data_IF_613584911220
#
_entry.id   IF_613584911220
#
_cell.length_a   1.000
_cell.length_b   1.000
_cell.length_c   1.000
_cell.angle_alpha   90.00
_cell.angle_beta   90.00
_cell.angle_gamma   90.00
#
_symmetry.space_group_name_H-M   'P 1'
#
loop_
_entity.id
_entity.type
_entity.pdbx_description
1 polymer ?
#
# COMPACT_ATOMS: atom_id res chain seq x y z
N UNK A 1 -28.53 0.29 -17.80
CA UNK A 1 -27.60 0.50 -16.94
C UNK A 1 -26.08 -0.42 -17.48
N UNK A 2 -25.41 0.64 -18.09
CA UNK A 2 -23.86 0.77 -19.10
C UNK A 2 -22.87 0.94 -17.05
N UNK A 3 -22.97 -0.49 -17.18
CA UNK A 3 -21.18 -0.96 -16.76
C UNK A 3 -20.38 0.07 -17.31
N UNK A 4 -18.93 0.79 -16.78
CA UNK A 4 -18.06 0.94 -17.83
C UNK A 4 -17.79 -0.24 -18.15
N UNK A 5 -18.87 -0.38 -19.33
CA UNK A 5 -18.51 -1.71 -20.33
C UNK A 5 -17.61 -1.99 -21.18
N UNK A 6 -16.76 -1.15 -20.93
CA UNK A 6 -15.40 -1.01 -22.04
C UNK A 6 -13.90 -1.72 -20.86
N UNK A 7 -13.89 -1.71 -19.86
CA UNK A 7 -13.01 -2.05 -18.78
C UNK A 7 -13.59 -3.81 -18.85
N UNK A 8 -14.63 -4.17 -18.24
CA UNK A 8 -14.97 -5.03 -17.87
C UNK A 8 -14.53 -6.06 -19.08
N UNK A 9 -15.19 -5.69 -20.23
CA UNK A 9 -15.13 -6.66 -21.70
C UNK A 9 -13.66 -6.52 -21.76
N UNK A 10 -12.79 -5.17 -21.90
CA UNK A 10 -10.89 -5.50 -22.36
C UNK A 10 -10.60 -6.67 -21.16
N UNK A 11 -10.93 -6.67 -19.50
CA UNK A 11 -10.58 -7.93 -18.68
C UNK A 11 -11.29 -9.47 -19.01
N UNK A 12 -12.10 -9.55 -19.53
CA UNK A 12 -12.86 -10.53 -19.60
C UNK A 12 -13.19 -11.35 -21.36
N UNK A 13 -12.66 -10.48 -22.03
CA UNK A 13 -12.77 -10.46 -23.36
C UNK A 13 -11.93 -10.63 -24.37
N UNK A 14 -11.32 -9.11 -24.21
CA UNK A 14 -10.10 -8.13 -24.44
C UNK A 14 -8.69 -8.95 -24.72
N UNK A 15 -7.80 -7.59 -25.09
CA UNK A 15 -6.42 -7.89 -25.39
C UNK A 15 -5.96 -7.61 -23.35
N UNK A 16 -5.64 -9.29 -22.99
CA UNK A 16 -4.98 -9.09 -21.76
C UNK A 16 -3.38 -8.01 -21.35
N UNK A 17 -2.91 -7.90 -22.24
CA UNK A 17 -1.75 -6.88 -22.33
C UNK A 17 -2.26 -5.81 -21.84
N UNK A 18 -3.33 -4.89 -23.00
CA UNK A 18 -3.98 -3.78 -22.52
C UNK A 18 -4.93 -3.66 -21.22
N UNK A 19 -5.67 -4.61 -20.85
CA UNK A 19 -6.10 -4.76 -19.53
C UNK A 19 -5.26 -4.26 -18.63
N UNK A 20 -3.91 -5.19 -18.56
CA UNK A 20 -2.67 -4.93 -17.32
C UNK A 20 -2.51 -3.26 -17.63
N UNK A 21 -1.99 -2.99 -18.81
CA UNK A 21 -1.51 -1.12 -18.84
C UNK A 21 -2.49 -0.81 -18.07
N UNK A 22 -3.77 -0.89 -18.52
CA UNK A 22 -5.02 0.11 -18.01
C UNK A 22 -4.93 0.28 -16.54
N UNK A 23 -4.56 -0.58 -16.14
CA UNK A 23 -4.87 -1.24 -14.92
C UNK A 23 -3.54 -0.56 -14.05
N UNK A 24 -2.58 -1.56 -14.63
CA UNK A 24 -1.71 -0.80 -13.50
C UNK A 24 -0.44 0.74 -13.97
N UNK A 25 -0.71 0.78 -14.71
CA UNK A 25 0.21 2.63 -15.62
C UNK A 25 -0.65 3.45 -14.24
N UNK A 26 -2.15 3.61 -14.50
CA UNK A 26 -2.41 4.74 -12.92
C UNK A 26 -2.04 4.40 -11.69
N UNK A 27 -2.24 2.72 -11.37
CA UNK A 27 -1.66 2.82 -10.13
C UNK A 27 -0.33 3.05 -9.76
N UNK A 28 0.84 2.60 -10.57
CA UNK A 28 1.85 3.19 -11.23
C UNK A 28 1.91 4.58 -10.44
N UNK A 29 1.63 5.44 -11.43
CA UNK A 29 1.84 7.11 -11.14
C UNK A 29 1.04 7.56 -9.88
N UNK A 30 0.17 6.68 -9.55
CA UNK A 30 -0.86 6.88 -8.27
C UNK A 30 0.30 6.66 -7.24
N UNK A 31 1.16 5.77 -7.00
CA UNK A 31 2.31 5.23 -6.12
C UNK A 31 3.11 6.39 -6.03
N UNK A 32 3.34 6.55 -7.67
CA UNK A 32 5.08 7.73 -7.63
C UNK A 32 4.53 8.99 -7.11
N UNK A 33 3.23 9.75 -7.30
CA UNK A 33 2.94 11.00 -6.65
C UNK A 33 2.32 10.33 -5.23
N UNK A 34 1.81 9.68 -4.66
CA UNK A 34 2.14 9.75 -3.09
C UNK A 34 3.61 9.51 -2.77
N UNK A 35 4.57 9.20 -3.03
CA UNK A 35 5.89 8.84 -3.00
C UNK A 35 6.58 10.40 -2.93
N UNK A 36 6.05 10.97 -4.07
CA UNK A 36 6.25 12.93 -4.19
C UNK A 36 5.67 13.65 -2.69
N UNK A 37 4.57 13.32 -2.88
CA UNK A 37 3.63 13.87 -1.76
C UNK A 37 4.17 13.92 -0.46
N UNK A 38 5.17 12.55 -0.43
CA UNK A 38 5.52 12.10 1.27
C UNK A 38 6.69 13.20 1.29
N UNK A 39 7.53 12.80 0.01
CA UNK A 39 9.04 14.42 0.07
C UNK A 39 8.65 15.53 0.40
N UNK A 40 7.49 16.24 -0.65
CA UNK A 40 7.45 17.54 -0.38
C UNK A 40 6.73 17.77 1.17
N UNK A 41 5.67 17.23 1.77
CA UNK A 41 5.37 17.37 2.91
C UNK A 41 6.64 17.08 4.10
N UNK A 42 7.34 16.24 4.04
CA UNK A 42 8.78 16.35 4.56
C UNK A 42 9.55 17.35 4.91
N UNK A 43 9.58 17.91 3.22
CA UNK A 43 10.41 19.19 3.31
C UNK A 43 9.43 20.24 4.07
N UNK A 44 8.48 20.64 4.02
CA UNK A 44 7.92 21.91 4.12
C UNK A 44 7.85 21.36 5.96
N UNK A 45 7.68 19.99 6.77
CA UNK A 45 7.84 20.28 8.18
C UNK A 45 9.37 20.16 8.53
N UNK A 46 10.64 19.69 7.82
CA UNK A 46 11.55 19.87 7.93
C UNK A 46 12.21 21.49 8.10
N UNK A 47 11.05 22.69 7.78
CA UNK A 47 11.31 23.88 7.76
C UNK A 47 11.24 24.63 9.33
N UNK A 48 10.01 23.67 9.81
CA UNK A 48 9.45 23.76 11.37
C UNK A 48 10.53 23.63 12.36
N UNK A 49 10.47 23.80 13.90
CA UNK A 49 11.00 23.87 14.68
C UNK A 49 11.18 22.29 14.98
N UNK A 50 12.46 22.03 15.91
CA UNK A 50 12.98 20.32 16.23
C UNK A 50 11.53 20.03 16.46
N UNK A 51 11.33 20.94 17.84
CA UNK A 51 9.96 19.98 19.01
C UNK A 51 8.52 19.26 17.67
N UNK A 52 8.33 20.71 17.01
CA UNK A 52 7.05 19.93 15.52
C UNK A 52 7.62 18.70 15.14
N UNK A 53 9.14 18.63 14.24
CA UNK A 53 8.92 17.48 13.68
C UNK A 53 9.27 16.27 14.34
N UNK A 54 9.91 16.43 15.94
CA UNK A 54 9.82 15.47 16.54
C UNK A 54 8.29 15.14 17.41
N UNK A 55 7.44 16.07 17.54
CA UNK A 55 6.02 15.50 17.92
C UNK A 55 5.56 14.45 16.65
N UNK A 56 5.67 14.70 15.37
CA UNK A 56 5.01 14.23 14.43
C UNK A 56 5.48 13.30 13.86
N UNK A 57 6.88 12.78 14.02
CA UNK A 57 7.55 11.77 13.88
C UNK A 57 7.43 10.43 14.91
N UNK A 58 6.95 11.21 16.15
CA UNK A 58 6.49 10.42 17.34
C UNK A 58 4.89 9.42 16.49
N UNK A 59 4.49 10.78 16.29
CA UNK A 59 2.28 10.17 15.88
C UNK A 59 2.62 9.35 14.71
N UNK A 60 3.55 9.50 13.89
CA UNK A 60 3.35 9.02 12.46
C UNK A 60 3.05 7.62 12.57
N UNK A 61 4.03 6.06 13.24
CA UNK A 61 3.72 5.18 13.52
C UNK A 61 2.60 4.44 14.09
N UNK A 62 1.84 5.70 14.61
CA UNK A 62 0.43 4.89 15.50
C UNK A 62 -0.34 4.89 14.23
N UNK A 63 -0.61 6.78 13.82
CA UNK A 63 -1.73 6.73 12.47
C UNK A 63 -1.21 5.50 11.28
N UNK A 64 0.30 5.32 11.15
CA UNK A 64 0.37 4.13 9.89
C UNK A 64 -0.31 2.83 10.29
N UNK A 65 -0.03 2.37 11.74
CA UNK A 65 -0.62 0.86 12.22
C UNK A 65 -2.30 0.50 12.00
N UNK A 66 -3.07 1.93 12.07
CA UNK A 66 -4.55 2.14 11.91
C UNK A 66 -4.51 1.83 10.38
N UNK A 67 -4.02 2.59 9.95
CA UNK A 67 -4.16 2.90 8.29
C UNK A 67 -3.78 1.76 7.63
N UNK A 68 -2.86 0.88 7.67
CA UNK A 68 -2.32 0.02 7.66
C UNK A 68 -3.74 -2.01 8.17
N UNK A 69 -4.32 -1.06 9.36
CA UNK A 69 -5.01 -2.41 9.57
C UNK A 69 -6.62 -2.35 9.17
N UNK A 70 -6.76 -0.56 8.63
CA UNK A 70 -8.23 -0.23 7.59
C UNK A 70 -7.87 -0.65 5.95
N UNK A 71 -6.55 -0.80 5.86
CA UNK A 71 -6.04 -1.36 4.38
C UNK A 71 -6.99 -2.93 4.19
N UNK A 72 -7.03 -3.45 5.04
CA UNK A 72 -7.48 -5.16 4.74
C UNK A 72 -9.23 -5.00 4.36
N UNK A 73 -9.79 -3.93 5.33
CA UNK A 73 -11.12 -4.43 4.32
C UNK A 73 -11.45 -3.61 2.91
N UNK A 74 -10.46 -2.49 2.56
CA UNK A 74 -10.63 -2.19 1.03
C UNK A 74 -9.94 -2.98 0.71
N UNK A 75 -9.18 -3.79 0.63
CA UNK A 75 -8.75 -5.17 -0.09
C UNK A 75 -9.49 -6.25 -0.41
N UNK A 76 -10.31 -6.73 0.87
CA UNK A 76 -11.49 -7.89 0.86
C UNK A 76 -12.44 -7.11 -0.09
N UNK A 77 -12.59 -6.14 0.13
CA UNK A 77 -13.74 -5.14 -0.77
C UNK A 77 -13.50 -5.50 -2.17
N UNK A 78 -12.11 -5.01 -3.00
CA UNK A 78 -12.14 -4.85 -4.12
C UNK A 78 -12.23 -6.11 -4.58
N UNK A 79 -11.58 -7.38 -4.43
CA UNK A 79 -11.63 -8.76 -4.25
C UNK A 79 -12.99 -9.29 -4.78
N UNK A 80 -13.77 -9.07 -3.25
CA UNK A 80 -15.04 -9.70 -3.58
C UNK A 80 -15.98 -8.75 -4.46
N UNK A 81 -16.10 -7.77 -4.48
CA UNK A 81 -16.74 -6.76 -6.06
C UNK A 81 -16.50 -7.21 -7.22
N UNK A 82 -14.41 -7.21 -7.18
CA UNK A 82 -14.41 -7.81 -8.73
C UNK A 82 -15.02 -9.54 -9.10
N UNK A 83 -15.18 -10.29 -8.15
CA UNK A 83 -15.79 -11.68 -8.48
C UNK A 83 -17.19 -11.45 -9.01
N UNK A 84 -17.92 -10.69 -8.30
CA UNK A 84 -19.57 -10.37 -7.92
C UNK A 84 -19.47 -9.68 -9.67
N UNK A 85 -18.58 -9.01 -9.90
CA UNK A 85 -18.70 -8.19 -11.21
C UNK A 85 -18.47 -9.02 -12.59
N UNK A 86 -17.53 -9.83 -12.30
CA UNK A 86 -16.94 -10.87 -13.00
C UNK A 86 -18.44 -11.96 -13.28
N UNK A 87 -18.79 -12.34 -12.29
CA UNK A 87 -20.26 -12.96 -12.45
C UNK A 87 -21.31 -12.65 -13.26
N UNK A 88 -21.02 -11.54 -13.66
CA UNK A 88 -22.52 -10.63 -13.68
C UNK A 88 -23.64 -10.48 -13.03
N UNK A 89 -23.21 -10.25 -11.78
CA UNK A 89 -24.04 -10.25 -10.60
C UNK A 89 -24.15 -8.76 -9.88
N UNK A 90 -23.78 -7.96 -10.72
CA UNK A 90 -23.88 -6.31 -10.23
C UNK A 90 -24.91 -5.74 -9.16
N UNK A 91 -25.87 -6.49 -8.77
CA UNK A 91 -26.54 -6.11 -7.53
C UNK A 91 -25.98 -6.85 -6.62
N UNK A 92 -25.35 -8.06 -6.11
CA UNK A 92 -24.52 -8.27 -4.87
C UNK A 92 -23.11 -7.51 -4.81
N UNK A 93 -22.38 -7.31 -5.75
CA UNK A 93 -21.43 -6.15 -6.33
C UNK A 93 -21.64 -4.86 -5.38
N UNK A 94 -23.15 -4.26 -5.54
CA UNK A 94 -23.74 -3.08 -5.24
C UNK A 94 -23.55 -3.33 -3.45
N UNK A 95 -24.30 -4.39 -3.02
CA UNK A 95 -24.60 -4.98 -1.80
C UNK A 95 -23.35 -4.54 -1.02
N UNK A 96 -22.15 -5.47 -1.91
CA UNK A 96 -21.13 -5.88 -0.94
C UNK A 96 -20.29 -4.43 -0.88
N UNK A 97 -20.38 -3.09 -1.75
CA UNK A 97 -19.52 -2.15 -2.21
C UNK A 97 -20.41 -1.54 -0.86
N UNK A 98 -21.70 -1.63 -0.48
CA UNK A 98 -22.15 -0.45 0.57
C UNK A 98 -21.71 -1.10 1.98
N UNK A 99 -21.65 -2.70 2.17
CA UNK A 99 -21.64 -3.58 3.49
C UNK A 99 -19.78 -2.95 3.46
N UNK A 100 -19.30 -2.86 3.03
CA UNK A 100 -17.76 -2.12 3.21
C UNK A 100 -17.79 -1.05 3.10
N UNK A 101 -18.46 -0.19 2.35
CA UNK A 101 -18.63 1.40 3.06
C UNK A 101 -19.26 1.87 4.62
N UNK A 102 -20.15 0.81 4.93
CA UNK A 102 -20.86 0.67 5.91
C UNK A 102 -19.23 0.17 7.42
N UNK A 103 -18.76 -0.58 6.83
CA UNK A 103 -17.66 -1.13 8.03
C UNK A 103 -16.76 -0.03 8.15
N UNK A 104 -16.30 -0.01 7.04
CA UNK A 104 -14.97 1.09 6.70
C UNK A 104 -15.45 2.38 7.67
N UNK A 105 -16.34 2.97 7.31
CA UNK A 105 -16.74 4.16 7.84
C UNK A 105 -17.16 4.01 9.31
N UNK A 106 -18.07 2.89 9.87
CA UNK A 106 -18.05 2.40 11.20
C UNK A 106 -16.65 2.62 11.94
N UNK A 107 -15.59 1.60 11.49
CA UNK A 107 -14.49 1.90 11.88
C UNK A 107 -13.54 3.13 11.77
N UNK A 108 -13.46 3.55 10.72
CA UNK A 108 -12.71 4.75 10.50
C UNK A 108 -12.94 5.99 12.00
N UNK A 109 -14.53 5.85 11.77
CA UNK A 109 -14.94 6.95 13.86
C UNK A 109 -14.80 6.44 14.44
N UNK A 110 -14.96 5.35 14.51
CA UNK A 110 -14.62 4.43 16.12
C UNK A 110 -13.21 4.64 16.26
N UNK A 111 -12.38 4.64 15.31
CA UNK A 111 -10.85 4.85 15.66
C UNK A 111 -10.73 5.99 15.92
N UNK A 112 -11.10 6.82 15.21
CA UNK A 112 -11.22 8.26 14.99
C UNK A 112 -10.97 8.94 16.40
N UNK A 113 -12.78 8.93 17.18
CA UNK A 113 -13.16 8.41 18.17
C UNK A 113 -12.15 8.24 19.17
N UNK A 114 -11.95 7.30 19.23
CA UNK A 114 -11.19 6.61 20.30
C UNK A 114 -9.64 7.39 20.58
N UNK A 115 -8.52 7.23 19.53
CA UNK A 115 -7.22 7.61 19.31
C UNK A 115 -7.96 9.06 19.61
N UNK A 116 -8.41 10.12 19.19
CA UNK A 116 -9.06 11.44 19.57
C UNK A 116 -8.99 11.89 21.50
N UNK A 117 -9.60 10.62 21.99
CA UNK A 117 -9.42 10.37 23.44
C UNK A 117 -8.47 10.00 24.21
N UNK A 118 -7.89 9.42 23.38
CA UNK A 118 -6.65 8.53 24.14
C UNK A 118 -5.42 8.89 24.07
N UNK A 119 -5.71 10.17 22.91
CA UNK A 119 -4.17 10.91 22.28
C UNK A 119 -3.14 11.27 23.81
N UNK A 120 -3.69 11.69 24.68
CA UNK A 120 -2.72 12.00 25.44
C UNK A 120 -2.14 10.74 26.69
N UNK A 121 -2.56 9.93 26.85
CA UNK A 121 -2.49 8.91 27.22
C UNK A 121 -1.37 7.43 26.07
N UNK A 122 -1.81 8.12 25.00
CA UNK A 122 -1.02 7.25 24.34
C UNK A 122 0.68 7.76 23.78
N UNK A 123 0.65 9.34 24.01
CA UNK A 123 1.88 10.65 23.37
C UNK A 123 2.56 9.93 24.76
N UNK A 124 1.88 9.91 25.97
CA UNK A 124 2.58 9.78 27.45
C UNK A 124 3.54 8.54 27.40
N UNK A 125 2.26 7.40 26.87
CA UNK A 125 3.00 6.15 26.56
C UNK A 125 4.45 5.78 25.50
N UNK A 126 4.44 6.70 24.65
CA UNK A 126 5.26 6.55 23.54
C UNK A 126 6.18 7.38 24.35
N UNK A 127 6.29 8.01 25.31
CA UNK A 127 7.83 8.45 25.55
C UNK A 127 8.05 10.25 25.36
N UNK A 128 7.24 10.96 25.41
CA UNK A 128 7.35 12.23 24.89
C UNK A 128 7.66 12.87 25.86
N UNK A 129 8.53 13.65 25.61
CA UNK A 129 9.53 14.89 25.96
C UNK A 129 8.41 16.03 26.59
N UNK A 130 8.34 16.44 27.59
CA UNK A 130 7.86 18.12 27.99
C UNK A 130 7.92 19.11 27.13
N UNK A 131 8.60 19.35 26.09
CA UNK A 131 8.79 20.37 25.69
C UNK A 131 8.02 19.80 24.11
N UNK A 132 8.05 18.82 23.64
CA UNK A 132 6.90 19.07 22.74
C UNK A 132 5.85 17.96 22.49
N UNK A 133 5.66 17.27 24.15
CA UNK A 133 4.43 17.15 24.21
C UNK A 133 2.95 17.48 23.94
N UNK A 134 2.69 18.70 24.41
CA UNK A 134 1.34 19.20 23.75
C UNK A 134 1.05 20.01 22.24
N UNK A 135 2.13 19.98 21.58
CA UNK A 135 2.31 19.77 20.52
C UNK A 135 2.21 18.55 19.81
N UNK A 136 2.43 17.55 20.29
CA UNK A 136 2.07 15.85 19.83
C UNK A 136 0.74 16.00 19.87
N UNK A 137 0.22 15.88 21.26
CA UNK A 137 -1.11 15.75 22.15
C UNK A 137 -2.02 16.70 20.06
N UNK A 138 -1.57 18.11 20.33
CA UNK A 138 -2.29 18.58 19.14
C UNK A 138 -2.70 18.35 17.90
N UNK A 139 -1.19 17.68 16.91
CA UNK A 139 -0.99 17.27 16.15
C UNK A 139 -1.86 16.10 16.25
N UNK A 140 -1.47 15.04 17.03
CA UNK A 140 -2.45 13.62 17.19
C UNK A 140 -4.16 14.09 17.24
N UNK A 141 -4.04 14.67 17.79
CA UNK A 141 -5.91 14.89 17.65
C UNK A 141 -6.63 15.55 16.30
N UNK A 142 -5.64 16.36 15.59
CA UNK A 142 -6.31 17.02 14.45
C UNK A 142 -5.99 16.13 12.99
N UNK A 143 -4.64 15.60 13.30
CA UNK A 143 -4.54 14.32 11.90
C UNK A 143 -5.70 13.38 12.24
N UNK A 144 -5.95 12.52 13.41
CA UNK A 144 -6.62 11.96 13.21
C UNK A 144 -8.49 12.11 12.53
N UNK A 145 -8.72 13.05 12.96
CA UNK A 145 -10.25 13.32 11.53
C UNK A 145 -9.68 13.42 10.51
N UNK A 146 -8.47 13.22 9.87
CA UNK A 146 -8.07 12.59 8.31
C UNK A 146 -9.12 11.01 8.21
N UNK A 147 -9.17 10.26 9.42
CA UNK A 147 -9.48 9.15 8.95
C UNK A 147 -10.77 8.63 7.99
N UNK A 148 -11.61 9.19 8.51
CA UNK A 148 -12.98 9.00 7.53
C UNK A 148 -12.97 9.48 6.27
N UNK A 149 -12.09 10.74 6.03
CA UNK A 149 -12.29 10.40 5.03
C UNK A 149 -11.19 10.06 3.90
N UNK A 150 -9.97 9.58 4.57
CA UNK A 150 -9.17 8.69 4.09
C UNK A 150 -9.32 7.17 3.57
N UNK A 151 -10.41 6.49 4.48
CA UNK A 151 -11.33 5.52 4.20
C UNK A 151 -12.04 5.63 3.12
N UNK A 152 -12.67 6.76 2.55
CA UNK A 152 -13.72 7.17 1.98
C UNK A 152 -13.18 6.94 0.85
N UNK A 153 -11.86 7.77 0.85
CA UNK A 153 -11.06 8.01 -0.66
C UNK A 153 -10.80 6.24 -1.27
N UNK A 154 -9.88 5.36 -0.33
CA UNK A 154 -9.70 4.03 -0.17
C UNK A 154 -10.66 3.13 -0.26
N UNK A 155 -12.31 3.51 -0.29
CA UNK A 155 -13.57 2.69 -0.51
C UNK A 155 -13.82 2.78 -1.92
N UNK A 156 -13.83 4.37 -2.17
CA UNK A 156 -13.72 4.51 -3.90
C UNK A 156 -12.99 4.47 -4.85
N UNK A 157 -11.79 3.93 -4.58
CA UNK A 157 -10.64 3.71 -5.24
C UNK A 157 -11.01 1.73 -5.56
N UNK A 158 -11.24 1.45 -3.96
CA UNK A 158 -11.41 -0.33 -4.08
C UNK A 158 -12.37 -0.75 -4.81
N UNK A 159 -13.84 0.13 -4.72
CA UNK A 159 -14.68 -0.12 -5.81
C UNK A 159 -14.54 0.35 -7.50
N UNK A 160 -13.81 1.31 -7.67
CA UNK A 160 -13.56 1.47 -8.93
C UNK A 160 -12.05 0.62 -9.97
N UNK A 161 -11.58 -0.14 -8.62
CA UNK A 161 -10.21 -0.70 -9.28
C UNK A 161 -10.80 -1.85 -9.41
N UNK A 162 -11.88 -2.86 -8.74
CA UNK A 162 -12.79 -3.70 -8.85
C UNK A 162 -13.53 -3.76 -10.07
N UNK A 163 -13.85 -2.56 -10.63
CA UNK A 163 -14.41 -2.39 -11.88
C UNK A 163 -13.69 -2.41 -13.34
N UNK A 164 -11.90 -2.21 -12.67
CA UNK A 164 -11.15 -1.90 -13.95
C UNK A 164 -10.18 -0.58 -14.16
N UNK A 165 -11.48 0.84 -13.47
CA UNK A 165 -11.47 1.91 -13.42
C UNK A 165 -10.17 2.33 -12.10
N UNK A 166 -8.74 2.55 -12.64
CA UNK A 166 -7.72 2.95 -11.67
C UNK A 166 -7.40 4.28 -12.27
N UNK A 167 -7.90 4.97 -13.45
CA UNK A 167 -7.87 6.42 -13.83
C UNK A 167 -8.54 7.33 -12.98
N UNK A 168 -9.51 6.99 -12.27
CA UNK A 168 -10.68 8.34 -11.49
C UNK A 168 -9.79 8.13 -10.52
N UNK A 169 -9.85 6.74 -9.56
CA UNK A 169 -9.21 7.54 -8.19
C UNK A 169 -7.55 7.68 -7.85
N UNK A 170 -7.02 7.95 -9.19
CA UNK A 170 -5.86 8.46 -9.14
C UNK A 170 -6.14 9.83 -9.53
N UNK A 171 -6.95 10.59 -10.37
CA UNK A 171 -6.76 11.65 -10.49
C UNK A 171 -7.94 12.04 -9.21
N UNK A 172 -8.47 11.67 -8.53
CA UNK A 172 -8.79 12.15 -7.37
C UNK A 172 -7.79 12.17 -6.42
N UNK A 173 -6.90 11.46 -5.97
CA UNK A 173 -5.65 11.40 -5.08
C UNK A 173 -4.74 12.38 -5.78
N UNK A 174 -4.64 12.74 -7.00
CA UNK A 174 -3.82 13.93 -7.32
C UNK A 174 -4.31 14.96 -6.79
N UNK A 175 -5.64 15.57 -6.85
CA UNK A 175 -6.29 16.65 -6.37
C UNK A 175 -6.18 16.62 -4.71
N UNK A 176 -6.04 15.51 -4.06
CA UNK A 176 -5.86 15.39 -2.92
C UNK A 176 -4.24 16.33 -2.79
N UNK A 177 -3.63 15.90 -3.45
CA UNK A 177 -1.39 15.97 -3.24
C UNK A 177 -2.13 17.67 -3.98
N UNK A 178 -2.24 18.07 -4.83
CA UNK A 178 -2.28 19.35 -5.31
C UNK A 178 -2.85 20.26 -4.20
N UNK A 179 -3.91 20.10 -3.31
CA UNK A 179 -4.56 20.87 -2.03
C UNK A 179 -3.39 20.49 -1.23
N UNK A 180 -2.77 19.71 -0.51
CA UNK A 180 -2.36 19.65 0.37
C UNK A 180 -0.91 20.25 -0.24
N UNK A 181 -0.38 20.30 -1.20
CA UNK A 181 0.86 21.15 -1.81
C UNK A 181 0.77 22.71 -1.51
N UNK A 182 -0.66 23.39 -1.81
CA UNK A 182 -0.97 24.74 -1.85
C UNK A 182 -1.35 24.69 0.33
N UNK A 183 -1.79 23.67 0.69
CA UNK A 183 -1.82 24.26 1.55
C UNK A 183 -1.76 24.20 3.34
N UNK A 184 -0.14 23.25 2.98
CA UNK A 184 0.81 22.91 3.91
C UNK A 184 1.93 24.83 3.69
N UNK A 185 2.37 25.19 2.86
CA UNK A 185 3.04 26.49 3.18
C UNK A 185 1.91 27.79 3.38
N UNK A 186 0.35 27.26 3.04
CA UNK A 186 -0.17 28.15 3.01
C UNK A 186 -0.70 28.47 5.12
N UNK A 187 -0.52 27.61 5.78
CA UNK A 187 -1.58 26.91 6.57
C UNK A 187 0.05 27.01 7.81
N UNK A 188 1.20 26.30 6.95
CA UNK A 188 2.18 26.04 8.44
C UNK A 188 3.20 27.79 8.37
N UNK A 189 3.14 28.16 6.85
CA UNK A 189 4.18 29.36 6.76
C UNK A 189 3.67 30.42 7.02
N UNK A 190 2.27 30.66 6.26
CA UNK A 190 1.79 32.25 5.93
C UNK A 190 1.04 32.56 7.47
N UNK A 191 0.29 31.59 7.45
CA UNK A 191 -0.64 31.84 9.20
C UNK A 191 -0.39 31.37 10.32
N UNK A 192 1.26 31.08 10.16
CA UNK A 192 2.18 30.67 11.09
C UNK A 192 1.20 29.86 12.65
N UNK A 193 0.38 28.60 11.44
CA UNK A 193 -0.38 27.12 12.41
C UNK A 193 0.86 25.93 12.99
N UNK A 194 2.09 26.68 12.52
CA UNK A 194 3.11 25.26 12.44
C UNK A 194 2.70 24.11 12.26
N UNK A 195 2.68 23.06 13.37
CA UNK A 195 2.11 21.30 12.91
C UNK A 195 0.87 21.74 13.22
N UNK A 196 -0.02 22.37 14.03
CA UNK A 196 -1.54 22.20 13.58
C UNK A 196 -1.89 22.49 12.06
N UNK A 197 -1.35 23.80 11.47
CA UNK A 197 -1.26 23.67 10.16
C UNK A 197 -0.91 22.89 9.30
N UNK A 198 -0.02 21.89 9.68
CA UNK A 198 0.27 20.66 8.52
C UNK A 198 -0.59 19.66 9.27
N UNK A 199 -1.21 19.65 10.06
CA UNK A 199 -2.32 18.63 10.38
C UNK A 199 -3.45 18.66 9.82
N UNK A 200 -4.22 20.14 9.91
CA UNK A 200 -5.22 20.78 8.97
C UNK A 200 -5.18 20.37 7.67
N UNK A 201 -4.22 21.32 6.90
CA UNK A 201 -3.59 20.69 5.63
C UNK A 201 -4.14 19.08 4.83
N UNK A 202 -3.25 18.42 5.63
CA UNK A 202 -3.60 16.54 5.40
C UNK A 202 -4.98 16.37 5.42
N UNK A 203 -6.02 17.01 6.99
CA UNK A 203 -7.62 16.74 6.90
C UNK A 203 -8.02 17.21 6.14
N UNK A 204 -7.76 18.31 4.95
CA UNK A 204 -8.70 18.85 4.13
C UNK A 204 -7.71 18.44 2.70
N UNK A 205 -7.06 17.63 2.40
CA UNK A 205 -6.40 17.20 1.56
C UNK A 205 -7.02 16.00 1.28
N UNK A 206 -7.75 15.33 2.43
CA UNK A 206 -8.07 13.89 2.03
C UNK A 206 -9.92 14.57 2.09
N UNK A 207 -10.27 15.11 2.45
CA UNK A 207 -11.33 15.88 2.51
C UNK A 207 -11.99 15.82 1.64
N UNK A 208 -11.43 16.86 0.82
CA UNK A 208 -11.41 17.53 -0.43
C UNK A 208 -12.38 15.65 -1.53
N UNK A 209 -11.12 15.13 -1.80
CA UNK A 209 -11.40 14.30 -2.92
C UNK A 209 -12.12 13.26 -2.23
N UNK A 210 -12.60 13.06 -0.64
CA UNK A 210 -13.28 12.48 -0.03
C UNK A 210 -14.76 12.71 -0.14
N UNK A 211 -15.43 14.02 -0.27
CA UNK A 211 -16.85 15.07 -0.71
C UNK A 211 -16.80 14.66 -1.95
N UNK A 212 -15.63 14.45 -2.87
CA UNK A 212 -16.60 14.40 -4.15
C UNK A 212 -16.24 12.51 -4.88
N UNK A 213 -15.38 12.25 -3.69
CA UNK A 213 -16.15 10.49 -3.89
C UNK A 213 -17.20 9.83 -3.21
N UNK A 214 -17.68 10.89 -2.41
CA UNK A 214 -18.75 10.31 -1.86
C UNK A 214 -19.81 10.60 -2.86
N UNK A 215 -20.12 12.06 -2.89
CA UNK A 215 -20.68 12.77 -4.29
C UNK A 215 -21.04 12.24 -5.71
N UNK A 216 -19.98 11.42 -5.94
CA UNK A 216 -20.17 10.56 -7.58
C UNK A 216 -20.64 9.47 -7.00
N UNK A 217 -20.27 8.63 -5.92
CA UNK A 217 -21.00 7.49 -5.48
C UNK A 217 -22.73 7.55 -4.72
N UNK A 218 -23.03 8.65 -4.75
CA UNK A 218 -24.60 9.12 -4.76
C UNK A 218 -25.38 9.62 -5.80
N UNK A 219 -24.54 10.64 -6.39
CA UNK A 219 -25.08 11.11 -7.91
C UNK A 219 -25.07 9.84 -8.64
N UNK A 220 -24.50 9.31 -9.33
CA UNK A 220 -24.22 8.53 -10.50
C UNK A 220 -24.88 7.08 -10.33
N UNK A 221 -26.42 7.25 -10.64
CA UNK A 221 -27.14 6.01 -10.41
C UNK A 221 -27.37 4.94 -11.47
N UNK A 222 -26.44 5.62 -12.55
CA UNK A 222 -26.65 4.94 -14.05
C UNK A 222 -25.27 3.78 -13.80
N UNK A 223 -24.49 4.29 -13.04
CA UNK A 223 -23.51 2.88 -12.78
C UNK A 223 -23.49 2.00 -12.28
N UNK A 224 -22.93 0.67 -12.18
CA UNK A 224 -23.74 -0.69 -11.65
C UNK A 224 -23.13 -0.56 -10.08
N UNK A 225 -22.35 0.16 -9.48
CA UNK A 225 -22.11 0.67 -8.29
C UNK A 225 -22.17 1.60 -7.68
N UNK A 226 -23.62 2.35 -6.92
CA UNK A 226 -23.66 3.25 -7.23
C UNK A 226 -24.33 3.03 -4.84
N UNK A 227 -24.18 4.32 -4.32
CA UNK A 227 -24.57 4.04 -3.26
C UNK A 227 -26.07 3.70 -3.32
N UNK A 228 -26.35 2.85 -2.30
CA UNK A 228 -28.46 2.43 -2.08
C UNK A 228 -28.14 2.32 -0.58
N UNK A 229 -29.31 3.09 0.00
CA UNK A 229 -29.54 3.23 1.69
C UNK A 229 -30.51 1.52 1.97
N UNK A 230 -30.48 1.05 0.86
CA UNK A 230 -31.49 -0.45 1.32
C UNK A 230 -30.25 -1.59 1.92
N UNK A 231 -28.53 -1.31 1.44
CA UNK A 231 -27.88 -2.04 1.81
C UNK A 231 -26.76 -1.28 2.62
N UNK A 232 -27.32 -0.59 3.44
CA UNK A 232 -26.69 0.42 4.51
C UNK A 232 -26.72 -0.72 5.37
N UNK A 233 -27.75 -1.59 6.38
CA UNK A 233 -27.51 -2.19 7.20
C UNK A 233 -27.07 -3.18 7.22
N UNK A 234 -26.17 -3.69 8.29
CA UNK A 234 -25.04 -4.95 8.18
C UNK A 234 -25.40 -5.90 8.11
N UNK A 235 -25.31 -6.66 6.99
CA UNK A 235 -25.49 -8.30 6.84
C UNK A 235 -23.92 -9.21 7.40
N UNK A 236 -24.80 -10.03 8.29
CA UNK A 236 -23.55 -10.87 8.99
C UNK A 236 -22.70 -11.87 8.08
N UNK A 237 -23.51 -12.31 6.88
CA UNK A 237 -22.78 -12.99 6.11
C UNK A 237 -21.65 -12.62 5.49
N UNK A 238 -22.62 -11.08 4.45
CA UNK A 238 -21.34 -10.33 4.02
C UNK A 238 -20.26 -9.85 4.88
N UNK A 239 -20.05 -9.81 6.47
CA UNK A 239 -19.62 -9.46 6.91
C UNK A 239 -18.54 -10.67 7.21
N UNK A 240 -19.39 -11.64 7.84
CA UNK A 240 -18.36 -12.54 7.72
C UNK A 240 -16.86 -13.02 6.42
N UNK A 241 -17.60 -12.72 5.55
CA UNK A 241 -16.57 -12.88 4.35
C UNK A 241 -16.14 -11.78 4.23
N UNK A 242 -16.44 -10.48 4.87
CA UNK A 242 -15.32 -8.86 4.41
C UNK A 242 -14.39 -9.69 5.79
N UNK A 243 -14.35 -10.18 6.88
CA UNK A 243 -13.60 -10.17 7.76
C UNK A 243 -12.69 -11.59 7.50
N UNK A 244 -13.52 -12.46 7.09
CA UNK A 244 -12.10 -13.81 6.54
C UNK A 244 -11.28 -13.57 5.08
N UNK A 245 -11.71 -12.54 4.76
CA UNK A 245 -10.71 -11.98 3.71
C UNK A 245 -9.66 -10.91 3.63
N UNK A 246 -9.90 -9.88 4.96
CA UNK A 246 -9.25 -8.60 5.03
C UNK A 246 -8.88 -8.80 6.49
N UNK A 247 -9.00 -9.41 7.21
CA UNK A 247 -8.14 -9.56 9.04
C UNK A 247 -6.68 -10.02 8.47
N UNK A 248 -6.96 -11.35 8.05
CA UNK A 248 -5.33 -11.45 7.52
C UNK A 248 -4.50 -10.31 6.96
N UNK A 249 -4.92 -9.70 5.88
CA UNK A 249 -4.20 -8.88 5.21
C UNK A 249 -3.99 -7.49 6.09
N UNK A 250 -5.02 -7.30 7.15
CA UNK A 250 -5.12 -6.04 8.25
C UNK A 250 -3.69 -6.39 9.16
N UNK A 251 -3.78 -8.12 9.69
CA UNK A 251 -2.87 -7.91 10.67
C UNK A 251 -1.59 -8.11 10.01
N UNK A 252 -1.82 -9.00 8.82
CA UNK A 252 -0.45 -8.79 8.46
C UNK A 252 0.18 -7.78 8.03
N UNK A 253 -0.16 -6.45 7.73
CA UNK A 253 0.62 -5.20 7.27
C UNK A 253 1.10 -4.89 8.53
N UNK A 254 -0.20 -4.48 9.33
CA UNK A 254 0.44 -4.40 11.25
C UNK A 254 1.58 -4.97 11.13
N UNK A 255 1.65 -6.15 11.48
CA UNK A 255 3.12 -6.90 12.13
C UNK A 255 4.20 -6.70 11.08
N UNK A 256 4.07 -6.59 9.75
CA UNK A 256 5.15 -5.85 8.87
C UNK A 256 5.97 -4.78 9.33
N UNK A 257 5.07 -3.48 9.68
CA UNK A 257 5.90 -2.40 10.23
C UNK A 257 6.43 -2.82 11.55
N UNK A 258 6.49 -3.63 12.65
CA UNK A 258 6.77 -4.24 13.78
C UNK A 258 8.42 -4.75 13.32
N UNK A 259 8.11 -5.65 12.04
CA UNK A 259 9.40 -6.20 11.46
C UNK A 259 10.33 -5.12 11.23
N UNK A 260 9.76 -4.11 10.26
CA UNK A 260 10.61 -2.95 9.85
C UNK A 260 11.41 -2.29 11.01
N UNK A 261 10.89 -1.98 11.91
CA UNK A 261 10.99 -1.27 13.11
C UNK A 261 12.37 -1.94 14.03
N UNK A 262 12.43 -3.21 13.61
CA UNK A 262 13.11 -4.41 14.19
C UNK A 262 14.91 -4.09 13.26
N UNK A 263 14.30 -4.33 11.90
CA UNK A 263 15.65 -4.41 10.92
C UNK A 263 15.80 -3.07 11.34
N UNK A 264 15.50 -1.41 11.56
CA UNK A 264 16.45 -0.19 11.52
C UNK A 264 17.36 -0.96 12.55
N UNK A 265 16.66 -1.23 14.19
CA UNK A 265 17.36 -1.31 14.84
C UNK A 265 18.74 -2.11 14.80
N UNK A 266 18.79 -3.24 14.12
CA UNK A 266 19.73 -3.96 13.75
C UNK A 266 20.71 -3.10 12.72
N UNK A 267 20.26 -2.27 11.71
CA UNK A 267 20.85 -1.71 10.75
C UNK A 267 21.80 -0.52 11.96
N UNK A 268 20.99 0.01 12.92
CA UNK A 268 21.78 1.24 13.58
C UNK A 268 23.16 0.35 14.64
N UNK A 269 23.38 -0.73 14.79
CA UNK A 269 24.00 -1.39 15.45
C UNK A 269 25.53 -0.86 14.81
N UNK A 270 25.48 -0.59 13.18
CA UNK A 270 26.67 -0.73 12.28
C UNK A 270 26.54 0.76 12.34
N UNK A 271 26.21 1.81 13.18
CA UNK A 271 26.29 3.08 13.44
C UNK A 271 25.47 4.10 12.29
N UNK A 272 25.39 5.47 12.37
CA UNK A 272 24.81 6.76 11.75
C UNK A 272 24.62 6.47 10.42
N UNK A 273 25.98 6.17 9.70
CA UNK A 273 26.44 6.22 8.38
C UNK A 273 25.79 4.76 7.85
N UNK A 274 25.95 3.86 8.14
CA UNK A 274 24.72 2.49 8.01
C UNK A 274 22.84 2.81 8.09
N UNK A 275 22.94 3.42 9.27
CA UNK A 275 21.29 4.05 8.92
C UNK A 275 21.03 4.74 8.07
N UNK A 276 22.08 6.23 7.55
CA UNK A 276 21.44 7.16 6.66
C UNK A 276 21.41 6.27 5.56
N UNK A 277 22.72 5.46 5.06
CA UNK A 277 22.65 4.53 3.24
C UNK A 277 21.45 3.35 3.81
N UNK A 278 20.85 2.99 4.51
CA UNK A 278 19.91 2.39 4.77
C UNK A 278 18.34 3.57 4.32
N UNK A 279 18.79 4.22 4.75
CA UNK A 279 17.73 5.02 4.82
C UNK A 279 17.32 5.28 3.23
N UNK A 280 18.19 6.01 2.71
CA UNK A 280 18.14 6.75 1.27
C UNK A 280 18.07 5.37 0.66
N UNK A 281 18.57 4.01 0.71
CA UNK A 281 18.48 2.52 0.05
C UNK A 281 16.64 2.48 -0.13
N UNK A 282 16.38 2.62 0.80
CA UNK A 282 15.14 1.90 1.22
C UNK A 282 13.61 2.88 0.15
N UNK A 283 14.33 4.48 0.23
CA UNK A 283 13.53 4.98 -0.45
C UNK A 283 13.97 5.13 -1.64
N UNK A 284 15.28 5.30 -2.30
CA UNK A 284 15.12 4.61 -4.07
C UNK A 284 14.58 3.21 -4.07
N UNK A 285 14.99 1.72 -3.45
CA UNK A 285 14.33 1.05 -3.74
C UNK A 285 12.45 0.76 -3.57
N UNK A 286 12.03 1.58 -2.61
CA UNK A 286 10.27 2.09 -3.18
C UNK A 286 10.37 2.48 -4.57
N UNK A 287 10.95 3.02 -5.22
CA UNK A 287 10.70 3.75 -6.41
C UNK A 287 11.22 3.05 -7.37
N UNK A 288 11.76 1.93 -7.17
CA UNK A 288 12.26 0.43 -8.30
C UNK A 288 11.16 -0.55 -8.26
N UNK A 289 10.42 -0.58 -7.12
CA UNK A 289 9.36 -1.33 -6.49
C UNK A 289 8.09 -1.34 -7.47
N UNK A 290 7.68 0.45 -7.21
CA UNK A 290 6.25 0.52 -7.55
C UNK A 290 5.81 -0.28 -9.28
N UNK A 291 6.54 -0.39 -10.22
CA UNK A 291 5.80 -1.27 -11.09
C UNK A 291 5.48 -2.48 -11.26
N UNK A 292 6.35 -3.11 -10.23
CA UNK A 292 5.69 -4.43 -9.54
C UNK A 292 4.69 -4.55 -8.47
N UNK A 293 4.46 -3.48 -7.63
CA UNK A 293 3.06 -3.04 -7.20
C UNK A 293 1.91 -3.10 -7.78
N UNK A 294 2.09 -2.43 -9.13
CA UNK A 294 0.88 -1.54 -9.86
C UNK A 294 0.21 -3.08 -11.02
N UNK A 295 1.46 -3.86 -11.35
CA UNK A 295 1.33 -5.25 -11.64
C UNK A 295 0.67 -6.12 -10.95
N UNK A 296 0.74 -6.23 -9.50
CA UNK A 296 0.35 -6.80 -8.84
C UNK A 296 -1.05 -6.81 -9.12
N UNK A 297 -1.12 -5.76 -8.47
CA UNK A 297 -2.68 -4.91 -8.19
C UNK A 297 -3.68 -5.10 -9.39
N UNK A 298 -2.96 -4.98 -10.72
CA UNK A 298 -3.24 -5.51 -12.11
C UNK A 298 -3.78 -7.00 -11.94
N UNK A 299 -3.34 -7.71 -11.49
CA UNK A 299 -3.37 -9.36 -11.36
C UNK A 299 -4.23 -9.58 -10.70
N UNK A 300 -4.48 -9.11 -9.17
CA UNK A 300 -5.86 -8.89 -8.58
C UNK A 300 -6.74 -8.84 -8.92
N UNK A 301 -7.16 -7.82 -9.73
CA UNK A 301 -7.84 -7.54 -10.64
C UNK A 301 -8.70 -8.51 -12.06
N UNK A 302 -7.89 -8.65 -12.50
CA UNK A 302 -8.16 -9.58 -13.56
C UNK A 302 -8.33 -10.93 -13.00
N UNK A 303 -7.96 -11.18 -12.37
CA UNK A 303 -7.76 -12.58 -11.51
C UNK A 303 -8.96 -12.78 -11.02
N UNK A 304 -9.22 -11.92 -9.97
CA UNK A 304 -10.67 -11.91 -9.56
C UNK A 304 -11.69 -11.43 -10.25
N UNK A 305 -12.02 -10.80 -11.59
CA UNK A 305 -12.70 -11.04 -12.40
C UNK A 305 -13.28 -12.19 -13.14
N UNK A 306 -12.21 -12.79 -13.61
CA UNK A 306 -11.92 -13.80 -14.17
C UNK A 306 -12.29 -15.03 -13.39
N UNK A 307 -11.93 -14.80 -12.32
CA UNK A 307 -12.71 -16.42 -11.21
C UNK A 307 -14.07 -15.82 -11.15
N UNK A 308 -14.75 -15.03 -10.86
CA UNK A 308 -15.91 -14.51 -11.18
C UNK A 308 -16.69 -15.12 -12.23
N UNK A 309 -16.14 -15.00 -13.58
CA UNK A 309 -16.75 -15.55 -14.52
C UNK A 309 -16.44 -16.98 -15.08
N UNK A 310 -15.79 -17.95 -13.99
CA UNK A 310 -15.45 -19.11 -14.20
C UNK A 310 -14.59 -19.08 -15.14
N UNK A 311 -13.74 -18.45 -15.96
CA UNK A 311 -12.45 -18.10 -16.90
C UNK A 311 -11.19 -18.44 -16.08
N UNK A 312 -10.91 -19.69 -15.43
CA UNK A 312 -9.61 -19.59 -14.52
C UNK A 312 -8.72 -19.82 -15.38
N UNK A 313 -8.61 -20.61 -17.01
CA UNK A 313 -7.19 -20.94 -17.80
C UNK A 313 -7.08 -19.21 -18.42
N UNK A 314 -8.00 -18.37 -18.31
CA UNK A 314 -8.12 -16.85 -18.93
C UNK A 314 -7.02 -16.00 -17.48
N UNK A 315 -7.65 -16.04 -15.97
CA UNK A 315 -6.69 -15.69 -15.07
C UNK A 315 -5.54 -15.89 -14.86
N UNK A 316 -5.27 -17.42 -15.40
CA UNK A 316 -4.22 -17.92 -15.62
C UNK A 316 -2.55 -17.06 -16.85
N UNK A 317 -3.31 -17.11 -17.96
CA UNK A 317 -2.89 -16.55 -18.71
C UNK A 317 -2.49 -14.64 -18.17
N UNK A 318 -3.47 -14.39 -17.96
CA UNK A 318 -3.61 -13.44 -17.13
C UNK A 318 -2.10 -13.02 -16.52
N UNK A 319 -1.78 -13.82 -14.99
CA UNK A 319 -1.26 -13.78 -14.06
C UNK A 319 0.03 -13.95 -15.04
N UNK A 320 0.35 -14.88 -15.59
CA UNK A 320 1.68 -15.48 -16.71
C UNK A 320 2.24 -14.40 -17.00
N UNK A 321 1.44 -13.78 -18.50
CA UNK A 321 1.60 -12.69 -18.67
C UNK A 321 2.11 -11.43 -18.28
N UNK A 322 1.27 -10.93 -17.21
CA UNK A 322 1.39 -9.80 -16.25
C UNK A 322 3.07 -10.48 -16.00
N UNK A 323 3.17 -11.28 -14.66
CA UNK A 323 4.38 -11.81 -14.66
C UNK A 323 5.79 -11.71 -15.64
N UNK A 324 5.62 -12.79 -16.36
CA UNK A 324 6.54 -12.31 -17.51
C UNK A 324 7.17 -10.45 -17.92
N UNK A 325 6.07 -9.88 -18.07
CA UNK A 325 6.44 -8.18 -18.56
C UNK A 325 6.70 -7.64 -17.32
N UNK A 326 6.23 -8.14 -15.79
CA UNK A 326 7.17 -7.33 -14.85
C UNK A 326 8.31 -8.21 -14.55
N UNK A 327 8.66 -9.23 -14.59
CA UNK A 327 9.93 -9.77 -14.37
C UNK A 327 11.08 -9.13 -15.64
N UNK A 328 10.55 -9.39 -17.14
CA UNK A 328 11.58 -8.37 -18.09
C UNK A 328 12.06 -7.04 -17.91
N UNK A 329 11.09 -6.04 -17.32
CA UNK A 329 10.95 -5.26 -17.31
C UNK A 329 12.12 -4.69 -15.53
N UNK A 330 11.55 -5.26 -14.72
CA UNK A 330 12.69 -5.56 -13.78
C UNK A 330 13.92 -5.96 -13.72
N UNK A 331 14.03 -7.19 -14.87
CA UNK A 331 15.50 -7.79 -14.99
C UNK A 331 16.38 -6.59 -15.76
N UNK A 332 15.73 -5.83 -16.55
CA UNK A 332 16.58 -4.62 -17.67
C UNK A 332 16.77 -4.23 -16.64
N UNK A 333 15.84 -3.20 -15.79
CA UNK A 333 16.00 -2.05 -15.11
C UNK A 333 16.73 -2.18 -14.30
N UNK A 334 16.64 -3.11 -13.24
CA UNK A 334 17.38 -3.46 -12.50
C UNK A 334 19.13 -3.72 -12.46
N UNK A 335 19.15 -4.50 -13.63
CA UNK A 335 20.55 -4.56 -14.52
C UNK A 335 21.20 -3.43 -14.39
N UNK A 336 20.34 -2.40 -14.97
CA UNK A 336 21.16 -1.15 -15.14
C UNK A 336 21.55 -0.18 -14.01
N UNK A 337 20.47 -0.26 -12.97
CA UNK A 337 20.69 0.67 -11.85
C UNK A 337 21.57 -0.51 -10.75
N UNK A 338 21.70 -1.40 -11.26
CA UNK A 338 23.23 -2.06 -10.32
C UNK A 338 24.24 -2.11 -10.23
N UNK A 339 24.28 -1.11 -12.00
CA UNK A 339 26.20 -0.83 -12.01
C UNK A 339 26.53 0.41 -11.11
N UNK A 340 26.93 0.28 -10.29
CA UNK A 340 28.00 0.93 -9.61
C UNK A 340 27.95 2.42 -9.48
N UNK A 341 28.42 2.97 -10.70
CA UNK A 341 28.53 4.31 -11.38
C UNK A 341 26.87 5.03 -11.43
N UNK A 342 25.70 4.28 -11.96
CA UNK A 342 24.26 4.57 -11.98
C UNK A 342 23.66 4.38 -10.32
N UNK A 343 24.02 3.26 -10.03
CA UNK A 343 23.61 3.45 -8.58
C UNK A 343 24.08 4.59 -7.32
N UNK A 344 25.97 4.93 -7.26
CA UNK A 344 26.34 6.44 -6.90
C UNK A 344 25.51 7.41 -7.26
N UNK A 345 25.40 7.87 -8.58
CA UNK A 345 24.92 8.93 -9.41
C UNK A 345 23.61 9.12 -8.79
N UNK A 346 22.71 7.98 -8.75
CA UNK A 346 21.09 8.24 -7.59
C UNK A 346 21.36 8.32 -6.62
N UNK A 347 22.50 7.88 -5.70
CA UNK A 347 22.81 8.32 -4.20
C UNK A 347 23.11 9.94 -3.96
N UNK A 348 23.63 10.18 -5.06
CA UNK A 348 24.52 11.61 -5.04
C UNK A 348 23.44 12.46 -5.05
N UNK A 349 22.29 12.45 -5.25
CA UNK A 349 20.63 12.90 -5.60
C UNK A 349 20.71 13.67 -4.05
N UNK A 350 20.81 12.65 -3.20
CA UNK A 350 20.17 12.42 -2.02
C UNK A 350 20.73 12.94 -0.46
N UNK A 351 22.23 12.96 -1.44
CA UNK A 351 23.36 13.03 -0.05
C UNK A 351 24.72 13.77 -0.74
N UNK A 352 25.10 14.58 -0.21
CA UNK A 352 26.82 14.91 -0.46
C UNK A 352 27.68 14.02 0.84
N UNK A 353 27.26 13.18 1.67
CA UNK A 353 28.20 13.05 2.59
C UNK A 353 29.16 11.52 1.73
N UNK A 354 30.19 11.80 1.80
CA UNK A 354 31.76 11.01 1.17
C UNK A 354 31.19 9.51 1.91
N UNK A 355 30.61 9.32 3.42
CA UNK A 355 30.99 8.35 3.54
C UNK A 355 29.78 7.46 3.01
N UNK A 356 28.72 8.11 3.07
CA UNK A 356 27.57 7.42 2.94
C UNK A 356 27.27 6.71 1.45
N UNK A 357 27.38 7.83 0.95
CA UNK A 357 27.60 7.32 -0.81
C UNK A 357 27.21 6.08 -1.38
N UNK A 358 28.94 5.66 -1.02
CA UNK A 358 29.25 4.24 -1.62
C UNK A 358 28.80 3.02 -0.58
N UNK A 359 28.56 3.08 0.65
CA UNK A 359 27.47 2.45 1.46
C UNK A 359 26.59 2.01 1.25
N UNK A 360 25.44 3.28 0.65
CA UNK A 360 24.06 3.31 -0.15
C UNK A 360 23.88 2.64 -1.69
N UNK A 361 25.26 3.20 -2.35
CA UNK A 361 25.05 2.40 -3.48
C UNK A 361 25.34 0.84 -3.74
N UNK A 362 25.96 0.72 -2.53
CA UNK A 362 26.20 -0.93 -2.55
C UNK A 362 24.93 -1.55 -2.39
N UNK A 363 24.31 -1.42 -1.02
CA UNK A 363 22.88 -1.43 -0.94
C UNK A 363 22.06 -1.29 -2.10
N UNK A 364 21.48 -0.29 -2.70
CA UNK A 364 21.40 0.40 -3.79
C UNK A 364 21.60 -0.53 -5.16
N UNK A 365 22.72 -1.06 -5.86
CA UNK A 365 23.24 -2.10 -6.24
C UNK A 365 23.06 -3.62 -6.03
N UNK A 366 23.04 -4.45 -4.85
CA UNK A 366 22.55 -5.60 -4.69
C UNK A 366 21.10 -5.54 -4.34
N UNK A 367 19.67 -4.51 -4.01
CA UNK A 367 18.55 -4.13 -4.08
C UNK A 367 18.15 -4.51 -5.54
N UNK A 368 18.64 -3.30 -6.35
CA UNK A 368 18.33 -3.46 -7.94
C UNK A 368 18.38 -4.66 -8.74
N UNK A 369 20.15 -5.44 -8.44
CA UNK A 369 20.32 -6.23 -9.56
C UNK A 369 19.20 -7.59 -9.17
N UNK A 370 18.83 -7.73 -7.70
CA UNK A 370 17.47 -8.64 -7.21
C UNK A 370 15.54 -8.09 -7.57
N UNK A 371 15.78 -7.10 -7.80
CA UNK A 371 14.20 -6.56 -7.75
C UNK A 371 13.45 -6.96 -8.67
N UNK A 372 14.07 -8.03 -9.90
CA UNK A 372 13.18 -8.49 -10.73
C UNK A 372 12.22 -10.04 -9.75
N UNK A 373 12.85 -10.33 -8.39
CA UNK A 373 12.09 -11.42 -7.22
C UNK A 373 10.52 -10.69 -7.08
N UNK A 374 10.29 -9.48 -6.62
CA UNK A 374 9.46 -8.68 -6.69
C UNK A 374 8.69 -8.89 -7.61
N UNK A 375 8.70 -8.86 -9.03
CA UNK A 375 7.68 -9.25 -9.88
C UNK A 375 6.47 -10.63 -9.71
N UNK A 376 7.75 -11.39 -9.26
CA UNK A 376 7.26 -13.09 -8.72
C UNK A 376 6.38 -12.75 -7.74
N UNK A 377 6.89 -12.23 -6.54
CA UNK A 377 6.25 -11.58 -5.15
C UNK A 377 4.70 -11.47 -5.52
N UNK A 378 4.90 -10.06 -6.12
CA UNK A 378 3.77 -8.97 -6.26
C UNK A 378 2.69 -9.42 -7.09
N UNK A 379 3.05 -9.95 -8.05
CA UNK A 379 2.15 -11.02 -9.05
C UNK A 379 1.26 -11.84 -8.32
N UNK A 380 2.26 -13.07 -8.14
CA UNK A 380 1.79 -13.83 -6.99
C UNK A 380 0.72 -13.52 -6.16
N UNK A 381 0.91 -12.69 -5.24
CA UNK A 381 0.26 -12.24 -4.20
C UNK A 381 -1.10 -11.98 -4.84
N UNK A 382 -0.87 -11.10 -6.04
CA UNK A 382 -2.25 -10.61 -6.68
C UNK A 382 -2.80 -12.15 -6.92
N UNK A 383 -2.23 -12.66 -7.48
CA UNK A 383 -3.23 -14.21 -7.97
C UNK A 383 -3.91 -14.43 -6.79
N UNK A 384 -3.44 -14.87 -5.38
CA UNK A 384 -4.14 -15.75 -4.11
C UNK A 384 -4.73 -14.71 -3.74
N UNK A 385 -4.66 -13.10 -3.65
CA UNK A 385 -5.73 -12.04 -3.35
C UNK A 385 -6.78 -11.79 -4.34
N UNK A 386 -6.62 -12.44 -5.53
CA UNK A 386 -7.80 -11.96 -6.96
C UNK A 386 -8.65 -13.41 -6.14
N UNK A 387 -8.57 -14.50 -5.99
CA UNK A 387 -8.61 -15.67 -6.11
C UNK A 387 -9.33 -15.82 -4.56
N UNK A 388 -9.19 -15.00 -3.84
CA UNK A 388 -9.88 -14.69 -2.37
C UNK A 388 -8.81 -15.75 -1.22
N UNK A 389 -7.72 -16.22 -1.84
CA UNK A 389 -7.10 -17.10 -0.96
C UNK A 389 -5.80 -15.91 -0.01
N UNK A 390 -6.36 -14.53 0.76
CA UNK A 390 -5.76 -13.86 1.22
C UNK A 390 -4.66 -14.00 2.01
N UNK A 391 -5.07 -15.40 2.83
CA UNK A 391 -3.67 -15.62 4.26
C UNK A 391 -3.11 -16.16 3.89
N UNK A 392 -2.68 -17.05 2.27
CA UNK A 392 -1.40 -17.65 2.58
C UNK A 392 -0.69 -16.97 1.80
N UNK A 393 -0.52 -15.78 0.99
CA UNK A 393 0.28 -14.71 0.89
C UNK A 393 1.01 -13.74 2.29
N UNK A 394 -0.03 -13.64 3.24
CA UNK A 394 -0.10 -12.62 4.13
C UNK A 394 1.41 -13.60 5.27
N UNK A 395 1.15 -15.40 5.28
CA UNK A 395 1.85 -15.70 5.97
C UNK A 395 3.28 -16.15 5.40
N UNK A 396 2.90 -16.03 4.05
CA UNK A 396 4.36 -15.86 3.37
C UNK A 396 5.35 -14.71 3.84
N UNK A 397 4.88 -13.92 3.56
CA UNK A 397 5.28 -12.23 3.78
C UNK A 397 5.40 -12.39 5.20
N UNK A 398 4.79 -12.78 6.35
CA UNK A 398 5.28 -12.91 7.50
C UNK A 398 6.29 -13.58 7.81
N UNK A 399 6.51 -14.84 7.11
CA UNK A 399 7.59 -15.71 7.44
C UNK A 399 8.74 -15.18 6.65
N UNK A 400 8.66 -14.27 5.62
CA UNK A 400 9.58 -13.77 5.07
C UNK A 400 10.26 -13.01 5.92
N UNK A 401 9.57 -12.15 6.43
CA UNK A 401 10.22 -11.06 7.27
C UNK A 401 10.43 -11.26 8.70
N UNK A 402 9.90 -11.94 9.52
CA UNK A 402 10.19 -12.82 11.02
C UNK A 402 10.79 -13.59 11.16
N UNK A 403 11.09 -15.06 9.93
CA UNK A 403 11.88 -15.78 10.33
C UNK A 403 12.85 -15.79 9.24
N UNK A 404 12.58 -15.99 7.81
CA UNK A 404 13.53 -15.60 6.86
C UNK A 404 14.66 -14.81 7.05
N UNK A 405 14.45 -13.25 7.09
CA UNK A 405 14.86 -12.33 7.20
C UNK A 405 15.67 -12.08 8.57
N UNK A 406 15.70 -12.15 9.69
CA UNK A 406 16.60 -12.64 10.70
C UNK A 406 17.60 -14.14 10.94
N UNK A 407 16.75 -15.28 10.34
CA UNK A 407 17.88 -15.84 10.23
C UNK A 407 18.94 -15.78 9.50
N UNK A 408 18.52 -15.25 7.67
CA UNK A 408 19.40 -15.34 6.96
C UNK A 408 20.67 -14.06 7.80
N UNK A 409 20.16 -12.83 8.58
CA UNK A 409 20.84 -11.66 9.10
C UNK A 409 21.66 -12.78 9.91
N UNK A 410 21.30 -13.59 10.62
CA UNK A 410 21.99 -14.16 11.76
C UNK A 410 23.69 -15.00 11.14
N UNK A 411 22.90 -15.72 9.88
CA UNK A 411 24.09 -16.51 9.29
C UNK A 411 25.05 -15.53 8.57
N UNK A 412 24.58 -14.62 8.08
CA UNK A 412 25.13 -13.69 7.34
C UNK A 412 26.09 -13.12 8.25
N UNK A 413 25.89 -12.46 9.29
CA UNK A 413 26.88 -12.31 10.51
C UNK A 413 27.96 -12.74 11.35
N UNK A 414 27.42 -14.02 11.43
CA UNK A 414 27.94 -15.13 12.21
C UNK A 414 28.96 -16.01 11.77
N UNK A 415 28.69 -16.82 10.48
CA UNK A 415 29.21 -17.69 9.57
C UNK A 415 29.91 -16.80 8.45
N UNK A 416 29.35 -15.80 7.71
CA UNK A 416 30.26 -14.89 7.01
C UNK A 416 30.71 -13.80 7.30
N UNK A 417 30.43 -13.21 7.99
CA UNK A 417 31.24 -12.19 8.76
C UNK A 417 30.97 -10.89 7.75
N UNK A 418 29.83 -10.43 6.99
CA UNK A 418 29.81 -9.70 5.65
C UNK A 418 29.84 -8.08 6.55
N UNK A 419 29.56 -7.83 8.16
CA UNK A 419 29.33 -6.72 8.63
C UNK A 419 27.97 -6.15 8.16
N UNK A 420 27.57 -5.27 7.64
CA UNK A 420 26.61 -4.20 7.26
C UNK A 420 26.20 -4.98 5.69
N UNK A 421 26.84 -5.28 5.23
CA UNK A 421 26.47 -5.79 3.77
C UNK A 421 25.78 -7.55 4.46
N UNK A 422 25.62 -7.74 5.74
CA UNK A 422 24.43 -9.08 6.40
C UNK A 422 23.64 -8.25 6.12
N UNK A 423 23.09 -7.69 6.29
CA UNK A 423 21.39 -6.54 6.49
C UNK A 423 21.11 -6.57 4.78
N UNK A 424 22.06 -5.88 3.92
CA UNK A 424 21.55 -6.49 2.35
C UNK A 424 21.47 -7.25 1.84
N UNK A 425 22.28 -8.43 2.21
CA UNK A 425 21.69 -9.63 1.95
C UNK A 425 20.40 -10.30 2.41
N UNK A 426 20.31 -10.01 3.88
CA UNK A 426 19.21 -10.62 4.65
C UNK A 426 17.83 -10.40 3.89
N UNK A 427 18.22 -9.15 3.01
CA UNK A 427 16.79 -8.81 2.47
C UNK A 427 16.21 -9.24 1.22
N UNK A 428 17.45 -9.42 0.26
CA UNK A 428 17.98 -10.05 -0.79
C UNK A 428 16.97 -11.17 -0.56
N UNK A 429 17.72 -12.45 -0.16
CA UNK A 429 17.75 -13.62 0.12
C UNK A 429 15.94 -13.88 0.77
N UNK A 430 16.03 -13.18 1.52
CA UNK A 430 14.51 -13.53 2.55
C UNK A 430 13.50 -13.41 1.13
N UNK A 431 13.51 -12.10 0.33
CA UNK A 431 12.88 -12.01 -0.74
C UNK A 431 12.42 -13.15 -1.69
N UNK A 432 13.59 -13.43 -2.12
CA UNK A 432 13.55 -14.47 -3.18
C UNK A 432 13.30 -16.15 -2.55
N UNK A 433 13.68 -16.09 -1.31
CA UNK A 433 12.60 -16.82 -0.92
C UNK A 433 11.08 -17.08 -1.01
N UNK A 434 10.78 -15.87 -0.44
CA UNK A 434 9.42 -15.76 -0.37
C UNK A 434 8.72 -15.96 -1.83
N UNK A 435 9.55 -15.38 -2.32
CA UNK A 435 9.05 -15.78 -4.05
C UNK A 435 8.76 -16.76 -4.51
N UNK A 436 9.82 -17.30 -4.32
CA UNK A 436 9.93 -19.41 -4.50
C UNK A 436 8.91 -19.80 -4.01
N UNK A 437 8.65 -19.25 -2.39
CA UNK A 437 7.29 -20.38 -1.85
C UNK A 437 6.39 -19.82 -2.53
N UNK A 438 5.77 -19.03 -3.09
CA UNK A 438 4.52 -18.24 -3.86
C UNK A 438 4.84 -18.84 -5.15
N UNK A 439 5.33 -19.41 -5.68
CA UNK A 439 5.71 -19.88 -6.66
C UNK A 439 5.43 -21.51 -6.18
N UNK A 440 5.68 -21.64 -6.03
CA UNK A 440 5.64 -23.49 -5.33
C UNK A 440 4.30 -24.07 -4.70
N UNK A 441 3.81 -22.49 -4.00
CA UNK A 441 2.13 -22.30 -4.35
C UNK A 441 1.58 -22.38 -4.85
N UNK A 442 1.74 -21.40 -5.90
CA UNK A 442 0.82 -21.74 -7.55
C UNK A 442 0.78 -22.63 -8.02
N UNK A 443 2.06 -23.49 -8.22
CA UNK A 443 2.00 -24.95 -9.23
C UNK A 443 1.07 -26.34 -8.18
N UNK A 444 0.83 -25.66 -6.96
CA UNK A 444 -0.48 -26.75 -6.07
C UNK A 444 -1.84 -26.44 -6.60
N UNK A 445 -2.13 -25.38 -7.41
CA UNK A 445 -3.51 -25.38 -7.77
C UNK A 445 -4.41 -25.12 -7.02
N UNK A 446 -3.95 -24.30 -5.52
CA UNK A 446 -4.95 -24.42 -4.56
C UNK A 446 -5.80 -22.98 -5.15
N UNK A 447 -5.54 -22.17 -5.87
CA UNK A 447 -5.69 -21.15 -6.53
C UNK A 447 -7.01 -20.74 -7.17
N UNK A 448 -7.12 -21.81 -8.12
CA UNK A 448 -7.88 -22.28 -9.13
C UNK A 448 -9.47 -22.55 -8.32
N UNK A 449 -9.27 -22.56 -7.14
CA UNK A 449 -10.90 -22.72 -6.54
C UNK A 449 -10.87 -21.39 -5.93
N UNK A 450 -11.86 -20.38 -6.02
CA UNK A 450 -12.23 -19.57 -5.16
C UNK A 450 -12.79 -19.32 -3.90
N UNK A 451 -12.33 -19.04 -2.96
CA UNK A 451 -12.64 -18.71 -1.49
C UNK A 451 -14.18 -18.33 -1.49
N UNK A 452 -14.38 -17.28 -2.26
CA UNK A 452 -15.54 -16.61 -2.49
C UNK A 452 -16.64 -17.37 -2.74
N UNK A 453 -17.71 -17.79 -2.01
CA UNK A 453 -18.64 -18.16 -3.07
C UNK A 453 -19.91 -17.63 -3.42
N UNK A 454 -20.15 -17.73 -4.56
CA UNK A 454 -20.56 -16.55 -5.68
C UNK A 454 -22.60 -16.78 -5.39
N UNK A 455 -23.24 -16.53 -4.39
CA UNK A 455 -24.31 -16.07 -4.16
C UNK A 455 -25.60 -16.49 -5.11
N UNK A 456 -26.52 -16.64 -5.50
CA UNK A 456 -27.41 -16.32 -6.00
C UNK A 456 -28.30 -14.97 -5.49
#
# INVERSE_FOLDING_TARGET
MKLSKGNRDLILHGSLVKAVFAIAIPVVVNSFLQTMYNLTDTYWLGQLSVDYLAAINLVSPVQNTVINFGSGVTVAGAVMISQYIGAGKPEMARKIANQIFTVAMLFSLLCASVMAVATPGIVGWMGAAPDYFDHAVTYMRLVVLDMPFLFMVNIYQSIRQAQGDTVRPMLLNLLGIAVNMVLDPLLMVVLHWNAAGAALATVFAKMVPACIAFFLLCTRRDEAICFDRRFLRPDAACLRDIVRIGLPTALGSSFMQFGFILMSRNVNVYGKMAMAAYGIGNKVNGLISLPSTGIGSAVSTIVAQNMGAQQVDRAERGYKLSTGMAFLFLLLGGFVLSRPSVASAIVSIFTNEAEVIPMAADYLSIMAFWCWTNSIHDATRGLFQGSGHTFLPVAVDMTRLWVLRFATLAFCEQVLHLGVRSVWYSVVVSNGIASAILLVLYFTGIWRKSTIKIHD
#
